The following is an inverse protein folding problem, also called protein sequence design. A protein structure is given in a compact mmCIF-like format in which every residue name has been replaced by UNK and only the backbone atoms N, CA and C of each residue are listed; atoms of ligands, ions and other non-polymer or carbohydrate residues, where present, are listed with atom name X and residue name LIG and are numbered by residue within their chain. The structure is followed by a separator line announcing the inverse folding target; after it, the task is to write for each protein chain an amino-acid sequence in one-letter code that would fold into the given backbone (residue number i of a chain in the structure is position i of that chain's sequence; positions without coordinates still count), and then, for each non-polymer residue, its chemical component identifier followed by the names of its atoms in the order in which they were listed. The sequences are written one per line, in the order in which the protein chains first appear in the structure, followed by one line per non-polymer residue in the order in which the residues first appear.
data_IF_261606090505
#
_entry.id   IF_261606090505
#
_cell.length_a   1.000
_cell.length_b   1.000
_cell.length_c   1.000
_cell.angle_alpha   90.00
_cell.angle_beta   90.00
_cell.angle_gamma   90.00
#
_symmetry.space_group_name_H-M   'P 1'
#
loop_
_entity.id
_entity.type
_entity.pdbx_description
1 polymer ?
#
# COMPACT_ATOMS: atom_id res chain seq x y z
N UNK A 1 -19.71 -3.81 23.25
CA UNK A 1 -17.87 -4.15 23.16
C UNK A 1 -17.00 -4.41 21.44
N UNK A 2 -18.40 -4.14 20.63
CA UNK A 2 -17.52 -4.06 19.04
C UNK A 2 -16.89 -3.23 18.49
N UNK A 3 -17.07 -1.88 19.82
CA UNK A 3 -16.29 -0.80 19.17
C UNK A 3 -15.24 -0.61 19.16
N UNK A 4 -14.77 -1.26 20.61
CA UNK A 4 -13.48 -0.93 20.54
C UNK A 4 -12.40 -1.67 19.95
N UNK A 5 -12.79 -3.11 19.49
CA UNK A 5 -11.64 -4.21 18.35
C UNK A 5 -11.73 -3.57 17.04
N UNK A 6 -13.05 -2.82 16.46
CA UNK A 6 -13.26 -2.11 15.51
C UNK A 6 -12.25 -1.29 15.04
N UNK A 7 -12.39 -0.08 16.56
CA UNK A 7 -11.39 0.93 16.24
C UNK A 7 -9.56 0.38 16.44
N UNK A 8 -9.46 -0.36 17.48
CA UNK A 8 -8.02 -1.11 17.12
C UNK A 8 -7.70 -2.06 15.95
N UNK A 9 -8.79 -2.75 15.23
CA UNK A 9 -8.42 -2.67 13.98
C UNK A 9 -7.84 -1.81 12.50
N UNK A 10 -8.76 -1.11 12.85
CA UNK A 10 -8.93 0.79 11.57
C UNK A 10 -7.26 0.90 12.21
N UNK A 11 -6.91 0.95 13.63
CA UNK A 11 -5.58 1.86 13.79
C UNK A 11 -4.21 0.82 13.66
N UNK A 12 -4.32 -0.90 13.53
CA UNK A 12 -3.53 -1.50 13.18
C UNK A 12 -3.22 -1.68 11.62
N UNK A 13 -4.37 -1.30 11.00
CA UNK A 13 -3.81 -1.37 9.62
C UNK A 13 -3.64 0.13 9.45
N UNK A 14 -3.89 1.05 9.50
CA UNK A 14 -3.36 2.50 9.47
C UNK A 14 -1.64 2.31 9.81
N UNK A 15 -1.20 1.38 11.30
CA UNK A 15 0.05 1.43 11.14
C UNK A 15 0.68 0.88 9.98
N UNK A 16 0.27 -0.56 9.23
CA UNK A 16 0.53 -1.17 8.59
C UNK A 16 0.58 -0.84 7.49
N UNK A 17 -0.10 0.13 6.96
CA UNK A 17 -0.61 1.12 5.69
C UNK A 17 0.46 2.34 5.49
N UNK A 18 1.10 2.84 6.86
CA UNK A 18 2.05 3.87 6.77
C UNK A 18 3.27 3.00 6.64
N UNK A 19 3.54 1.90 7.60
CA UNK A 19 5.26 1.52 7.29
C UNK A 19 5.50 1.22 5.42
N UNK A 20 4.39 0.87 4.92
CA UNK A 20 4.19 1.01 3.47
C UNK A 20 5.02 1.97 2.75
N UNK A 21 4.42 3.33 3.29
CA UNK A 21 5.05 4.53 2.31
C UNK A 21 6.03 5.24 3.29
N UNK A 22 6.59 4.31 4.68
CA UNK A 22 7.53 4.71 5.22
C UNK A 22 8.82 3.79 4.33
N UNK A 23 8.75 2.50 4.45
CA UNK A 23 10.06 1.49 3.96
C UNK A 23 9.65 1.43 2.21
N UNK A 24 8.39 1.34 1.85
CA UNK A 24 8.40 0.86 0.64
C UNK A 24 8.49 -0.19 0.42
N UNK A 25 8.75 -1.37 1.09
CA UNK A 25 8.90 -2.74 0.94
C UNK A 25 7.31 -3.44 1.69
N UNK A 26 6.87 -3.69 0.59
CA UNK A 26 6.31 -5.25 0.90
C UNK A 26 5.86 -6.49 0.37
N UNK A 27 5.52 -7.38 1.06
CA UNK A 27 5.77 -8.88 0.54
C UNK A 27 4.94 -9.33 -1.03
N UNK A 28 5.67 -10.20 -1.07
CA UNK A 28 5.43 -10.89 -3.05
C UNK A 28 4.15 -11.18 -3.19
N UNK A 29 3.71 -11.64 -1.83
CA UNK A 29 1.97 -12.06 -1.99
C UNK A 29 1.25 -10.76 -2.14
N UNK A 30 1.41 -9.26 -1.14
CA UNK A 30 1.22 -8.36 -1.34
C UNK A 30 0.99 -8.03 -2.71
N UNK A 31 1.94 -7.71 -2.97
CA UNK A 31 1.97 -7.25 -5.06
C UNK A 31 1.35 -7.97 -5.70
N UNK A 32 1.32 -9.34 -5.52
CA UNK A 32 0.10 -10.54 -6.34
C UNK A 32 -1.20 -9.67 -6.52
N UNK A 33 -1.39 -9.19 -5.19
CA UNK A 33 -2.84 -9.18 -4.31
C UNK A 33 -3.36 -7.21 -4.79
N UNK A 34 -2.40 -6.36 -4.74
CA UNK A 34 -1.75 -5.04 -5.33
C UNK A 34 -2.11 -5.15 -6.77
N UNK A 35 -1.54 -5.48 -7.78
CA UNK A 35 -0.90 -5.84 -8.96
C UNK A 35 -2.84 -6.67 -9.40
N UNK A 36 -3.53 -7.48 -9.22
CA UNK A 36 -4.29 -7.79 -9.36
C UNK A 36 -5.88 -6.94 -9.32
N UNK A 37 -5.28 -6.52 -7.87
CA UNK A 37 -6.69 -4.78 -8.04
C UNK A 37 -6.01 -4.10 -9.24
N UNK A 38 -5.17 -3.60 -9.65
CA UNK A 38 -5.05 -3.17 -10.91
C UNK A 38 -4.97 -1.94 -10.59
N UNK A 39 -4.06 -1.07 -11.83
CA UNK A 39 -3.33 -0.02 -11.68
C UNK A 39 -4.63 1.66 -11.21
N UNK A 40 -5.71 1.27 -11.20
CA UNK A 40 -6.74 2.20 -11.73
C UNK A 40 -7.27 2.17 -9.82
N UNK A 41 -7.58 0.60 -9.23
CA UNK A 41 -7.86 0.61 -7.92
C UNK A 41 -6.29 1.13 -7.02
N UNK A 42 -5.92 0.98 -7.73
CA UNK A 42 -4.13 1.34 -6.81
C UNK A 42 -4.62 2.92 -6.92
N UNK A 43 -4.25 3.72 -7.87
CA UNK A 43 -4.42 4.88 -8.10
C UNK A 43 -5.82 5.99 -7.58
N UNK A 44 -6.83 4.95 -6.76
CA UNK A 44 -7.90 5.18 -6.16
C UNK A 44 -7.53 5.44 -4.66
N UNK A 45 -6.90 4.14 -4.37
CA UNK A 45 -6.57 4.22 -2.94
C UNK A 45 -5.44 4.97 -2.28
N UNK A 46 -4.39 5.17 -3.46
CA UNK A 46 -3.86 6.53 -3.15
C UNK A 46 -3.86 7.75 -3.17
N UNK A 47 -5.66 7.86 -3.73
CA UNK A 47 -6.30 9.12 -3.92
C UNK A 47 -6.62 9.05 -2.33
N UNK A 48 -7.50 8.12 -1.92
CA UNK A 48 -8.22 8.07 -0.42
C UNK A 48 -6.86 8.40 0.68
N UNK A 49 -5.81 7.60 0.45
CA UNK A 49 -5.05 8.32 1.14
C UNK A 49 -4.54 9.58 1.77
N UNK A 50 -4.17 10.11 0.56
CA UNK A 50 -3.78 11.58 0.50
C UNK A 50 -5.27 12.32 1.14
N UNK A 51 -6.41 12.20 1.40
CA UNK A 51 -7.47 12.64 1.33
C UNK A 51 -8.16 12.43 3.23
N UNK A 52 -7.19 11.33 3.72
CA UNK A 52 -7.29 10.74 5.10
C UNK A 52 -6.35 11.58 5.90
N UNK A 53 -7.15 12.09 7.04
CA UNK A 53 -6.65 12.79 8.02
C UNK A 53 -5.53 12.58 8.82
N UNK A 54 -5.44 10.48 9.03
CA UNK A 54 -4.76 10.09 9.51
C UNK A 54 -3.10 10.14 9.09
N UNK A 55 -3.09 10.12 7.58
CA UNK A 55 -1.73 10.01 6.97
C UNK A 55 -1.32 11.85 6.83
N UNK A 56 -2.32 13.02 7.58
CA UNK A 56 -1.77 14.40 7.19
C UNK A 56 -0.18 14.73 7.71
N UNK A 57 0.41 13.92 8.68
CA UNK A 57 1.98 14.10 8.83
C UNK A 57 3.26 13.30 8.25
N UNK A 58 2.22 12.40 7.13
CA UNK A 58 3.36 12.37 5.60
C UNK A 58 3.04 13.48 4.98
N UNK A 59 3.91 13.81 4.17
CA UNK A 59 4.18 14.92 3.19
C UNK A 59 3.09 14.11 1.69
N UNK A 60 2.55 15.10 1.11
CA UNK A 60 1.84 13.91 -0.33
C UNK A 60 2.57 13.66 -1.05
N UNK A 61 3.70 14.36 -1.65
CA UNK A 61 5.01 14.31 -2.35
C UNK A 61 5.24 12.47 -1.89
N UNK A 62 5.60 12.45 -0.25
CA UNK A 62 6.50 10.99 -0.19
C UNK A 62 4.85 9.99 -0.49
N UNK A 63 3.99 10.21 -0.08
CA UNK A 63 2.89 9.37 -0.46
C UNK A 63 2.90 8.59 -1.86
N UNK A 64 3.01 9.61 -3.05
CA UNK A 64 3.34 9.69 -4.10
C UNK A 64 4.16 9.06 -4.39
N UNK A 65 5.44 9.57 -4.34
CA UNK A 65 6.25 8.99 -4.65
C UNK A 65 6.81 7.54 -4.19
N UNK A 66 6.41 7.34 -2.80
CA UNK A 66 6.49 5.77 -2.15
C UNK A 66 5.39 4.61 -3.27
N UNK A 67 4.38 5.13 -3.73
CA UNK A 67 3.35 4.56 -4.13
C UNK A 67 3.69 4.04 -5.06
N UNK A 68 4.46 4.96 -6.17
CA UNK A 68 4.56 4.84 -8.03
C UNK A 68 5.79 3.51 -7.55
N UNK A 69 7.09 3.68 -6.27
CA UNK A 69 8.34 2.93 -6.29
C UNK A 69 7.47 1.80 -5.69
N UNK A 70 6.17 1.31 -4.99
CA UNK A 70 5.93 0.39 -4.50
C UNK A 70 4.86 -0.64 -5.77
N UNK A 71 4.55 0.25 -6.17
CA UNK A 71 3.90 -0.33 -7.68
C UNK A 71 4.70 -1.02 -8.66
N UNK A 72 6.04 -0.41 -9.27
CA UNK A 72 6.84 -0.65 -10.14
C UNK A 72 8.10 -1.95 -9.70
N UNK A 73 7.64 -1.73 -8.34
CA UNK A 73 8.55 -2.96 -7.50
C UNK A 73 7.54 -4.11 -7.57
N UNK A 74 6.74 -4.63 -7.29
CA UNK A 74 5.49 -5.23 -8.16
C UNK A 74 5.31 -5.60 -8.89
N UNK A 75 5.29 -4.90 -10.10
CA UNK A 75 5.56 -5.16 -11.14
C UNK A 75 6.86 -5.83 -12.03
N UNK A 76 8.05 -5.83 -11.74
CA UNK A 76 9.03 -6.22 -11.61
C UNK A 76 8.76 -7.62 -11.61
N UNK A 77 8.16 -7.61 -10.17
CA UNK A 77 8.28 -9.38 -9.79
C UNK A 77 7.28 -10.26 -10.35
N UNK A 78 6.75 -9.73 -11.09
CA UNK A 78 5.57 -10.46 -11.34
C UNK A 78 5.86 -10.51 -13.60
N UNK A 79 6.77 -9.66 -14.28
CA UNK A 79 7.71 -9.59 -15.14
C UNK A 79 8.99 -10.60 -14.66
N UNK A 80 9.60 -10.90 -13.53
CA UNK A 80 10.40 -12.06 -13.79
C UNK A 80 10.37 -13.20 -13.99
N UNK A 81 10.35 -13.70 -15.13
CA UNK A 81 10.65 -15.40 -15.51
C UNK A 81 11.00 -16.30 -14.01
N UNK A 82 9.74 -16.56 -13.32
CA UNK A 82 10.22 -17.25 -11.99
C UNK A 82 11.17 -17.94 -13.05
N UNK A 83 12.70 -18.57 -12.02
CA UNK A 83 13.77 -19.40 -12.34
C UNK A 83 13.05 -21.09 -12.65
N UNK A 84 11.97 -21.54 -12.35
CA UNK A 84 11.55 -22.63 -11.95
C UNK A 84 10.48 -22.83 -13.27
N UNK A 85 10.88 -22.34 -14.86
CA UNK A 85 9.85 -22.62 -15.60
C UNK A 85 10.47 -23.71 -16.16
#
# INVERSE_FOLDING_TARGET
MATKENDQIIKDNNKAFTSIFDTGTISSKCCSELVGLGNVCHSALVKRTLENLLFKDLSPARIIAKSIQTWNNCLGLIDSPSPFA
#
